data_IF_832298047657
#
_entry.id   IF_832298047657
#
_cell.length_a   1.000
_cell.length_b   1.000
_cell.length_c   1.000
_cell.angle_alpha   90.00
_cell.angle_beta   90.00
_cell.angle_gamma   90.00
#
_symmetry.space_group_name_H-M   'P 1'
#
loop_
_entity.id
_entity.type
_entity.pdbx_description
1 polymer ?
#
# COMPACT_ATOMS: atom_id res chain seq x y z
N UNK A 1 14.94 -17.62 -3.61
CA UNK A 1 13.47 -17.83 -2.93
C UNK A 1 14.11 -16.68 -1.47
N UNK A 2 14.35 -16.74 -0.44
CA UNK A 2 14.96 -15.57 0.09
C UNK A 2 14.84 -14.30 0.12
N UNK A 3 15.53 -14.26 -1.25
CA UNK A 3 15.62 -12.32 -1.82
C UNK A 3 14.30 -12.06 -2.19
N UNK A 4 13.55 -12.67 -3.00
CA UNK A 4 12.06 -12.31 -3.50
C UNK A 4 11.29 -12.09 -2.46
N UNK A 5 10.99 -12.74 -1.27
CA UNK A 5 10.26 -12.75 -0.51
C UNK A 5 10.76 -11.31 0.51
N UNK A 6 12.27 -11.56 0.21
CA UNK A 6 12.78 -9.87 1.02
C UNK A 6 11.99 -8.85 0.10
N UNK A 7 11.87 -8.61 -0.91
CA UNK A 7 11.72 -7.50 -1.81
C UNK A 7 10.42 -7.54 -2.14
N UNK A 8 9.59 -8.49 -1.80
CA UNK A 8 7.84 -8.23 -1.48
C UNK A 8 7.78 -7.71 -0.27
N UNK A 9 8.67 -8.39 0.85
CA UNK A 9 8.18 -7.30 2.38
C UNK A 9 8.31 -5.73 2.16
N UNK A 10 9.96 -6.01 1.55
CA UNK A 10 10.05 -4.30 1.51
C UNK A 10 9.04 -3.07 0.52
N UNK A 11 8.10 -4.09 -0.69
CA UNK A 11 7.11 -3.47 -1.55
C UNK A 11 5.75 -3.25 -0.15
N UNK A 12 5.43 -4.58 0.62
CA UNK A 12 4.24 -4.19 1.34
C UNK A 12 4.87 -3.05 2.26
N UNK A 13 5.88 -3.00 2.63
CA UNK A 13 6.58 -2.05 3.48
C UNK A 13 6.40 -0.68 3.40
N UNK A 14 6.92 -0.53 1.88
CA UNK A 14 6.61 0.87 0.94
C UNK A 14 5.11 1.02 0.51
N UNK A 15 3.97 0.59 0.32
CA UNK A 15 2.70 0.48 0.33
C UNK A 15 2.29 0.90 1.51
N UNK A 16 2.88 0.06 2.51
CA UNK A 16 2.33 0.53 4.15
C UNK A 16 2.49 1.95 4.70
N UNK A 17 3.77 2.79 4.28
CA UNK A 17 4.03 3.93 4.64
C UNK A 17 3.18 4.53 3.83
N UNK A 18 3.12 4.77 2.46
CA UNK A 18 2.00 5.39 1.84
C UNK A 18 0.44 5.01 2.22
N UNK A 19 0.02 4.08 3.07
CA UNK A 19 -1.12 4.30 3.38
C UNK A 19 -1.44 5.12 4.89
N UNK A 20 0.01 4.64 5.89
CA UNK A 20 0.13 5.57 7.03
C UNK A 20 0.40 7.01 6.32
N UNK A 21 0.89 7.16 5.96
CA UNK A 21 1.58 8.41 5.52
C UNK A 21 0.25 9.69 5.10
N UNK A 22 -0.66 9.20 4.23
CA UNK A 22 -1.76 9.39 3.80
C UNK A 22 -2.86 9.53 4.74
N UNK A 23 -3.41 8.42 5.72
CA UNK A 23 -4.19 8.57 7.23
C UNK A 23 -3.76 9.31 8.06
N UNK A 24 -2.61 9.63 8.01
CA UNK A 24 -2.05 10.86 9.14
C UNK A 24 -2.33 12.16 8.22
N UNK A 25 -2.23 12.27 7.39
CA UNK A 25 -2.46 14.15 6.69
C UNK A 25 -3.81 14.02 6.71
N UNK A 26 -4.69 12.66 6.47
CA UNK A 26 -6.25 13.31 6.74
C UNK A 26 -6.65 12.97 7.37
N UNK A 27 -6.47 12.71 8.71
CA UNK A 27 -6.02 12.87 10.13
C UNK A 27 -5.97 14.26 10.78
N UNK A 28 -4.96 15.08 10.32
CA UNK A 28 -4.46 16.03 10.68
C UNK A 28 -5.12 17.24 9.81
N UNK A 29 -5.38 17.04 8.36
CA UNK A 29 -7.10 17.56 8.11
C UNK A 29 -7.84 18.11 9.08
N UNK A 30 -8.41 16.58 9.22
CA UNK A 30 -9.87 16.73 10.18
C UNK A 30 -9.22 17.35 11.49
N UNK A 31 -8.60 17.50 11.88
CA UNK A 31 -7.98 17.56 13.71
C UNK A 31 -8.17 19.64 13.02
N UNK A 32 -7.51 19.84 12.15
CA UNK A 32 -7.74 21.33 11.82
C UNK A 32 -8.87 21.81 11.23
N UNK A 33 -9.50 21.07 10.48
CA UNK A 33 -11.11 21.49 10.79
C UNK A 33 -12.16 21.77 12.39
N UNK A 34 -11.04 20.53 13.06
CA UNK A 34 -12.17 20.90 14.55
C UNK A 34 -11.59 22.17 15.43
N UNK A 35 -10.63 22.93 15.23
CA UNK A 35 -9.53 23.82 15.81
C UNK A 35 -8.94 23.49 17.05
N UNK A 36 -7.84 22.45 16.43
CA UNK A 36 -7.49 21.84 17.72
C UNK A 36 -6.20 22.29 17.42
N UNK A 37 -5.33 22.95 18.39
CA UNK A 37 -3.78 23.19 18.17
C UNK A 37 -2.78 21.92 17.79
N UNK A 38 -2.62 22.20 16.51
CA UNK A 38 -1.17 21.34 15.73
C UNK A 38 -0.68 21.96 16.00
N UNK A 39 0.42 21.10 16.59
CA UNK A 39 1.98 21.23 17.07
C UNK A 39 2.70 20.17 16.19
N UNK A 40 3.67 20.63 15.47
CA UNK A 40 4.40 19.61 15.06
C UNK A 40 5.13 18.16 16.18
N UNK A 41 5.10 18.13 17.45
CA UNK A 41 5.50 17.03 18.09
C UNK A 41 3.53 16.24 17.81
N UNK A 42 2.66 16.60 17.71
CA UNK A 42 1.16 15.84 17.33
C UNK A 42 1.80 15.48 15.96
N UNK A 43 2.16 16.22 15.00
CA UNK A 43 2.57 15.40 13.73
C UNK A 43 4.08 14.40 13.47
N UNK A 44 4.56 14.45 14.24
CA UNK A 44 5.35 13.40 14.08
C UNK A 44 4.87 12.03 14.94
N UNK A 45 4.02 12.13 16.36
CA UNK A 45 3.70 11.31 17.03
C UNK A 45 2.10 10.39 16.14
N UNK A 46 1.62 11.23 15.67
CA UNK A 46 0.25 10.85 14.75
C UNK A 46 0.94 9.71 13.88
N UNK A 47 1.89 10.30 12.80
CA UNK A 47 2.50 9.37 11.67
C UNK A 47 3.09 8.10 12.55
N UNK A 48 3.96 8.25 13.93
CA UNK A 48 4.87 6.97 14.33
C UNK A 48 3.44 5.91 14.85
N UNK A 49 2.30 6.89 15.32
CA UNK A 49 1.42 6.20 15.95
C UNK A 49 0.24 5.48 14.86
N UNK A 50 0.03 5.80 13.60
CA UNK A 50 -0.60 5.57 12.53
C UNK A 50 0.69 4.03 12.15
N UNK A 51 1.85 4.18 11.34
CA UNK A 51 2.83 3.33 11.31
C UNK A 51 2.70 2.05 12.30
N UNK A 52 2.67 2.39 13.50
CA UNK A 52 2.62 1.11 14.35
C UNK A 52 1.13 0.31 14.74
N UNK A 53 0.10 1.38 15.04
CA UNK A 53 -0.70 1.15 15.97
C UNK A 53 -1.64 0.78 14.21
N UNK A 54 -1.67 1.24 13.43
CA UNK A 54 -2.16 0.33 11.91
C UNK A 54 -1.13 -0.82 11.59
N UNK A 55 -0.64 -0.92 11.69
CA UNK A 55 0.55 -2.08 11.13
C UNK A 55 0.35 -3.31 12.28
N UNK A 56 0.80 -3.05 13.16
CA UNK A 56 0.55 -4.31 14.02
C UNK A 56 0.08 -4.36 15.83
N UNK A 57 -0.33 -3.13 16.04
CA UNK A 57 -1.05 -2.57 17.52
C UNK A 57 -2.55 -2.75 17.42
N UNK A 58 -2.85 -2.56 16.19
CA UNK A 58 -4.09 -1.93 15.87
C UNK A 58 -5.56 -3.08 16.11
N UNK A 59 -6.65 -3.15 16.08
CA UNK A 59 -7.63 -4.14 16.22
C UNK A 59 -7.71 -4.80 14.66
N UNK A 60 -7.73 -4.42 13.80
CA UNK A 60 -7.45 -4.83 12.73
C UNK A 60 -5.95 -4.21 12.17
N UNK A 61 -5.00 -5.35 11.51
CA UNK A 61 -3.83 -5.30 11.31
C UNK A 61 -4.38 -5.06 9.53
N UNK A 62 -3.79 -3.73 9.31
CA UNK A 62 -4.14 -3.49 8.15
C UNK A 62 -2.71 -3.80 7.13
N UNK A 63 -1.82 -4.00 7.54
CA UNK A 63 -0.50 -4.56 7.20
C UNK A 63 -0.66 -5.78 6.49
N UNK A 64 -1.30 -6.66 7.19
CA UNK A 64 -2.03 -7.95 7.07
C UNK A 64 -2.63 -8.14 5.28
N UNK A 65 -3.91 -7.41 5.58
CA UNK A 65 -4.81 -6.94 4.34
C UNK A 65 -4.33 -6.32 3.38
N UNK A 66 -3.14 -5.43 3.24
CA UNK A 66 -2.66 -5.16 2.43
C UNK A 66 -1.65 -5.78 1.53
N UNK A 67 -0.29 -6.38 2.62
CA UNK A 67 0.53 -7.77 2.30
C UNK A 67 -0.79 -9.15 1.29
N UNK A 68 -1.44 -9.45 2.26
CA UNK A 68 -2.73 -10.29 0.76
C UNK A 68 -3.08 -10.13 -0.09
N UNK A 69 -3.54 -8.89 0.11
CA UNK A 69 -4.30 -7.98 -1.37
C UNK A 69 -3.20 -7.87 -2.53
N UNK A 70 -1.62 -7.78 -2.13
CA UNK A 70 -0.47 -7.33 -2.86
C UNK A 70 0.30 -8.71 -3.18
N UNK A 71 -0.04 -10.25 -2.41
CA UNK A 71 0.31 -11.38 -2.64
C UNK A 71 -0.15 -11.54 -3.89
N UNK A 72 -1.73 -11.80 -3.78
CA UNK A 72 -2.73 -12.22 -4.71
C UNK A 72 -2.45 -11.65 -5.66
N UNK A 73 -2.42 -10.34 -6.12
CA UNK A 73 -2.46 -9.39 -7.01
C UNK A 73 -0.97 -9.70 -7.84
N UNK A 74 0.14 -9.76 -6.87
CA UNK A 74 0.94 -10.07 -7.71
C UNK A 74 1.55 -11.53 -8.26
N UNK A 75 0.87 -12.46 -7.68
CA UNK A 75 0.65 -13.89 -7.84
C UNK A 75 0.00 -13.86 -9.49
N UNK A 76 -1.07 -13.19 -9.47
CA UNK A 76 -2.03 -12.81 -11.11
C UNK A 76 -0.47 -12.49 -11.52
N UNK A 77 0.03 -11.44 -11.58
CA UNK A 77 0.60 -10.54 -12.79
C UNK A 77 1.64 -11.39 -12.57
N UNK A 78 2.04 -12.16 -11.94
CA UNK A 78 3.34 -13.37 -12.56
C UNK A 78 2.45 -14.04 -12.98
N UNK A 79 1.12 -14.89 -13.39
CA UNK A 79 0.75 -15.87 -14.20
C UNK A 79 0.54 -15.04 -15.42
N UNK A 80 -0.25 -13.50 -15.26
CA UNK A 80 -0.01 -13.25 -16.38
C UNK A 80 1.35 -12.62 -17.20
N UNK A 81 2.26 -12.30 -16.48
CA UNK A 81 3.45 -12.11 -17.25
C UNK A 81 3.82 -13.07 -18.33
N UNK A 82 2.99 -14.08 -18.23
CA UNK A 82 3.42 -15.33 -19.18
C UNK A 82 3.03 -15.52 -20.96
N UNK A 83 1.31 -14.93 -20.27
CA UNK A 83 0.91 -14.63 -21.69
C UNK A 83 1.22 -13.08 -22.13
N UNK A 84 1.30 -12.45 -21.61
CA UNK A 84 1.59 -10.68 -22.12
C UNK A 84 3.20 -10.64 -22.20
N UNK A 85 3.74 -10.05 -23.23
CA UNK A 85 4.70 -9.53 -23.44
C UNK A 85 5.10 -7.85 -23.16
N UNK A 86 4.48 -7.93 -22.33
CA UNK A 86 4.60 -6.55 -21.59
C UNK A 86 5.64 -6.38 -20.22
N UNK A 87 6.35 -5.58 -20.23
CA UNK A 87 7.49 -5.03 -19.38
C UNK A 87 6.68 -5.52 -17.72
N UNK A 88 8.10 -6.53 -17.29
CA UNK A 88 7.26 -7.16 -16.04
C UNK A 88 7.04 -5.85 -14.61
N UNK A 89 7.95 -4.66 -15.20
CA UNK A 89 7.64 -3.44 -14.24
C UNK A 89 6.49 -2.56 -13.94
N UNK A 90 5.82 -2.35 -15.08
CA UNK A 90 4.41 -2.42 -15.47
C UNK A 90 3.36 -2.93 -15.09
N UNK A 91 3.71 -4.41 -15.26
CA UNK A 91 2.92 -5.31 -14.81
C UNK A 91 2.31 -5.62 -13.43
N UNK A 92 3.88 -5.23 -12.52
CA UNK A 92 3.70 -5.71 -11.42
C UNK A 92 3.19 -4.13 -11.01
N UNK A 93 3.55 -2.90 -11.51
CA UNK A 93 2.70 -1.60 -10.89
C UNK A 93 1.73 -1.70 -11.09
N UNK A 94 0.88 -2.30 -12.27
CA UNK A 94 -0.86 -2.20 -12.15
C UNK A 94 -1.32 -3.31 -11.36
N UNK A 95 -0.65 -4.16 -11.18
CA UNK A 95 -1.10 -5.11 -10.06
C UNK A 95 -1.18 -4.47 -7.89
N UNK A 96 -0.33 -3.89 -8.24
CA UNK A 96 -0.41 -3.21 -6.73
C UNK A 96 -0.98 -1.75 -6.91
N UNK A 97 -1.46 -1.36 -7.47
CA UNK A 97 -2.52 -0.71 -7.99
C UNK A 97 -3.87 -0.90 -7.52
N UNK A 98 -4.04 -2.22 -8.57
CA UNK A 98 -5.43 -2.77 -8.71
C UNK A 98 -5.45 -3.24 -7.22
N UNK A 99 -4.52 -3.89 -6.44
CA UNK A 99 -4.77 -4.53 -5.08
C UNK A 99 -4.85 -3.02 -4.06
N UNK A 100 -4.28 -1.83 -4.02
CA UNK A 100 -4.63 -0.90 -3.33
C UNK A 100 -6.11 -0.20 -3.99
N UNK A 101 -6.40 -0.68 -5.12
CA UNK A 101 -7.81 -0.13 -5.59
C UNK A 101 -9.46 -1.09 -5.06
N UNK A 102 -8.87 -2.50 -4.78
CA UNK A 102 -9.39 -2.88 -4.31
C UNK A 102 -9.91 -2.84 -2.99
N UNK A 103 -8.74 -3.02 -2.35
CA UNK A 103 -8.91 -2.50 -0.87
C UNK A 103 -9.39 -0.90 -0.50
N UNK A 104 -9.21 0.13 -1.07
CA UNK A 104 -9.72 1.33 -0.96
C UNK A 104 -10.99 1.19 -1.55
N UNK A 105 -11.54 0.81 -2.37
CA UNK A 105 -12.73 0.94 -2.75
C UNK A 105 -13.72 0.00 -3.04
N UNK A 106 -12.97 -1.56 -3.31
CA UNK A 106 -13.93 -2.61 -2.83
C UNK A 106 -14.35 -3.21 -1.33
N UNK A 107 -13.19 -2.80 -0.76
CA UNK A 107 -13.34 -3.24 0.94
C UNK A 107 -14.29 -2.14 1.63
N UNK A 108 -14.50 -0.94 1.31
CA UNK A 108 -15.53 -0.45 2.39
C UNK A 108 -16.79 -0.44 1.40
N UNK A 109 -17.08 -0.72 0.27
CA UNK A 109 -18.03 -0.87 -0.65
C UNK A 109 -18.87 -2.21 0.26
N UNK A 110 -17.88 -3.56 0.50
CA UNK A 110 -18.44 -4.63 1.06
C UNK A 110 -18.45 -4.31 2.27
N UNK A 111 -17.95 -3.50 3.09
CA UNK A 111 -17.74 -3.49 4.58
C UNK A 111 -19.17 -2.28 5.25
N UNK A 112 -20.28 -2.04 4.30
CA UNK A 112 -21.12 -1.16 4.25
C UNK A 112 -20.64 0.07 4.39
N UNK A 113 -19.41 0.83 3.65
CA UNK A 113 -19.01 1.98 3.87
C UNK A 113 -18.11 2.39 5.52
N UNK A 114 -17.76 1.31 5.78
CA UNK A 114 -16.63 1.56 7.21
C UNK A 114 -15.41 1.69 6.52
N UNK A 115 -15.30 2.99 6.48
CA UNK A 115 -13.86 3.64 6.43
C UNK A 115 -12.76 3.28 7.25
N UNK A 116 -12.11 1.97 6.93
CA UNK A 116 -10.85 1.57 7.88
C UNK A 116 -9.57 2.48 7.89
N UNK A 117 -9.73 3.14 6.89
CA UNK A 117 -9.00 3.96 6.30
C UNK A 117 -8.79 4.95 6.19
N UNK A 118 -8.53 5.92 6.94
CA UNK A 118 -9.03 7.54 7.57
C UNK A 118 -8.44 8.13 6.45
N UNK A 119 -7.52 7.59 5.34
CA UNK A 119 -6.91 8.37 4.43
C UNK A 119 -7.95 8.00 3.25
N UNK A 120 -8.99 7.16 3.05
CA UNK A 120 -9.69 6.64 2.13
C UNK A 120 -10.81 7.37 2.14
N UNK A 121 -10.88 8.40 2.86
CA UNK A 121 -12.53 9.37 3.33
C UNK A 121 -12.80 10.02 2.17
N UNK A 122 -11.69 10.36 1.39
CA UNK A 122 -12.42 11.38 0.01
C UNK A 122 -11.16 10.85 -0.95
N UNK A 123 -12.34 10.80 -2.53
CA UNK A 123 -11.96 10.58 -3.60
C UNK A 123 -10.41 10.82 -4.13
N UNK A 124 -9.95 12.16 -3.63
CA UNK A 124 -8.69 12.53 -3.86
C UNK A 124 -7.67 11.17 -2.71
N UNK A 125 -8.10 11.21 -1.42
CA UNK A 125 -7.07 10.33 -0.86
C UNK A 125 -7.08 8.53 -1.61
N UNK A 126 -8.50 8.19 -1.84
CA UNK A 126 -8.18 7.13 -2.62
C UNK A 126 -7.04 6.82 -3.81
N UNK A 127 -7.16 7.98 -4.31
CA UNK A 127 -6.20 8.18 -5.78
C UNK A 127 -4.53 8.00 -5.33
N UNK A 128 -4.45 8.85 -4.33
CA UNK A 128 -3.10 8.82 -3.78
C UNK A 128 -2.54 7.47 -3.03
N UNK A 129 -4.07 6.63 -2.92
CA UNK A 129 -3.56 5.74 -2.09
C UNK A 129 -2.86 4.33 -3.49
N UNK A 130 -4.10 4.35 -4.50
CA UNK A 130 -3.94 3.73 -5.52
C UNK A 130 -2.15 3.68 -6.06
N UNK A 131 -1.82 5.37 -6.22
CA UNK A 131 -0.53 5.88 -6.99
C UNK A 131 0.09 4.91 -5.89
N UNK A 132 0.68 5.50 -4.70
CA UNK A 132 1.27 4.87 -3.79
C UNK A 132 1.46 2.85 -4.12
N UNK A 133 0.05 1.89 -4.05
CA UNK A 133 0.01 0.97 -4.62
C UNK A 133 0.99 0.55 -6.10
N UNK A 134 0.96 1.55 -6.64
CA UNK A 134 1.31 1.38 -8.35
C UNK A 134 2.74 1.70 -8.03
N UNK A 135 3.36 2.47 -7.32
CA UNK A 135 5.06 2.68 -6.91
C UNK A 135 5.60 1.73 -6.13
N UNK A 136 4.67 1.07 -5.07
CA UNK A 136 5.34 -0.37 -5.15
C UNK A 136 5.38 -1.55 -5.74
N UNK A 137 4.11 -1.92 -6.47
CA UNK A 137 4.22 -2.81 -7.39
C UNK A 137 5.56 -2.51 -8.29
N UNK A 138 5.76 -1.43 -8.77
CA UNK A 138 7.21 -1.22 -9.79
C UNK A 138 7.57 -1.33 -8.87
N UNK A 139 8.53 -0.99 -7.68
CA UNK A 139 9.67 -1.32 -7.46
C UNK A 139 10.06 -3.02 -7.24
N UNK A 140 8.41 -3.72 -6.66
CA UNK A 140 8.80 -5.17 -6.57
C UNK A 140 9.07 -5.34 -8.32
N UNK A 141 8.54 -5.37 -9.40
CA UNK A 141 8.94 -5.44 -10.77
C UNK A 141 9.80 -5.02 -10.82
N UNK A 142 11.16 -4.02 -10.88
CA UNK A 142 11.97 -3.60 -11.01
C UNK A 142 12.89 -4.42 -9.99
N UNK A 143 12.94 -4.89 -9.01
CA UNK A 143 13.85 -5.33 -8.06
C UNK A 143 13.72 -7.00 -8.72
N UNK A 144 12.72 -7.00 -8.45
CA UNK A 144 12.71 -8.93 -9.05
C UNK A 144 12.99 -9.35 -10.19
N UNK A 145 13.07 -8.58 -11.42
CA UNK A 145 13.90 -8.57 -12.46
C UNK A 145 15.63 -8.83 -12.31
N UNK A 146 16.05 -8.02 -11.53
CA UNK A 146 17.27 -8.16 -10.99
C UNK A 146 17.80 -9.22 -10.61
N UNK A 147 16.83 -10.02 -9.97
CA UNK A 147 17.28 -10.89 -8.57
C UNK A 147 16.99 -12.40 -10.03
N UNK A 148 16.59 -12.45 -10.82
CA UNK A 148 15.97 -13.66 -11.62
C UNK A 148 17.25 -13.04 -12.89
N UNK A 149 17.77 -12.31 -13.19
CA UNK A 149 18.84 -12.40 -13.82
C UNK A 149 20.66 -12.48 -13.48
N UNK A 150 20.21 -12.56 -11.98
CA UNK A 150 21.65 -13.18 -10.83
C UNK A 150 21.46 -14.39 -10.76
N UNK A 151 20.14 -15.04 -11.16
CA UNK A 151 20.65 -16.23 -10.75
C UNK A 151 20.74 -17.28 -12.12
N UNK A 152 20.82 -16.55 -13.08
CA UNK A 152 21.05 -17.20 -14.83
C UNK A 152 22.36 -16.79 -15.00
N UNK A 153 23.64 -16.39 -14.29
CA UNK A 153 25.05 -15.90 -14.59
C UNK A 153 25.84 -16.33 -13.90
#
# INVERSE_FOLDING_TARGET
MLRTTFVFLTSALLAMFFVAAQTSLSNLWWLSSVDMPITGSIIISMVLSDLIGMSVAGAFPIIAVVAAGLLIAFFVAHILSKFISTERKILYALAGGAALFAIVVLMPLAFYNLDLIAGARTSLGKGILIIGGMIAGYYFGVKSKKVVTNEES
#
